data_IF_409790207681
#
_entry.id   IF_409790207681
#
_cell.length_a   1.000
_cell.length_b   1.000
_cell.length_c   1.000
_cell.angle_alpha   90.00
_cell.angle_beta   90.00
_cell.angle_gamma   90.00
#
_symmetry.space_group_name_H-M   'P 1'
#
loop_
_entity.id
_entity.type
_entity.pdbx_description
1 polymer ?
#
# COMPACT_ATOMS: atom_id res chain seq x y z
N UNK A 1 10.03 1.76 10.92
CA UNK A 1 10.38 0.54 11.33
C UNK A 1 11.44 -0.52 10.67
N UNK A 2 12.10 0.09 9.49
CA UNK A 2 13.43 -0.88 9.42
C UNK A 2 14.19 -0.95 10.39
N UNK A 3 14.36 0.45 10.85
CA UNK A 3 15.71 1.08 11.40
C UNK A 3 15.66 0.59 12.99
N UNK A 4 14.42 0.71 13.64
CA UNK A 4 13.58 0.23 14.31
C UNK A 4 14.14 -0.67 15.13
N UNK A 5 13.66 -1.86 14.01
CA UNK A 5 14.02 -3.56 14.10
C UNK A 5 15.72 -3.37 13.64
N UNK A 6 16.23 -2.87 13.41
CA UNK A 6 17.90 -3.02 13.19
C UNK A 6 18.34 -2.44 14.72
N UNK A 7 18.27 -1.33 15.34
CA UNK A 7 18.68 -0.97 16.37
C UNK A 7 18.52 -1.85 17.70
N UNK A 8 17.42 -2.53 17.85
CA UNK A 8 16.68 -3.96 18.84
C UNK A 8 17.74 -4.92 18.47
N UNK A 9 18.09 -5.52 17.19
CA UNK A 9 19.00 -6.34 16.91
C UNK A 9 20.13 -5.80 17.23
N UNK A 10 20.57 -4.28 17.03
CA UNK A 10 22.43 -4.13 17.47
C UNK A 10 22.22 -3.54 18.62
N UNK A 11 20.94 -3.51 20.08
CA UNK A 11 20.96 -2.96 21.19
C UNK A 11 21.63 -1.40 21.03
N UNK A 12 21.33 -0.97 19.85
CA UNK A 12 21.75 0.14 19.78
C UNK A 12 20.91 1.52 19.80
N UNK A 13 20.85 2.44 20.69
CA UNK A 13 19.70 3.44 21.10
C UNK A 13 19.55 4.06 19.31
N UNK A 14 18.31 4.55 19.38
CA UNK A 14 17.81 5.32 18.54
C UNK A 14 16.95 6.53 18.57
N UNK A 15 17.41 7.70 17.99
CA UNK A 15 16.34 8.88 18.58
C UNK A 15 15.86 9.12 16.78
N UNK A 16 14.24 9.30 16.57
CA UNK A 16 13.33 9.12 15.93
C UNK A 16 12.36 10.27 15.99
N UNK A 17 11.74 10.86 14.96
CA UNK A 17 11.85 12.44 14.66
C UNK A 17 10.87 12.05 13.48
N UNK A 18 9.49 13.24 13.27
CA UNK A 18 8.61 13.23 12.04
C UNK A 18 8.19 14.66 12.05
N UNK A 19 7.91 14.75 10.85
CA UNK A 19 6.39 15.90 11.06
C UNK A 19 5.35 15.39 9.71
N UNK A 20 3.79 15.49 10.20
CA UNK A 20 3.14 15.17 9.10
C UNK A 20 1.62 16.34 8.78
N UNK A 21 1.23 16.34 7.94
CA UNK A 21 -0.02 17.59 7.41
C UNK A 21 -0.76 16.31 6.48
N UNK A 22 -2.24 16.85 7.12
CA UNK A 22 -3.97 15.97 6.27
C UNK A 22 -3.78 16.42 5.05
N UNK A 23 -4.42 14.97 4.61
CA UNK A 23 -4.88 15.38 2.85
C UNK A 23 -5.87 14.12 3.06
N UNK A 24 -6.75 14.31 1.96
CA UNK A 24 -8.21 13.49 1.33
C UNK A 24 -8.45 13.30 0.61
N UNK A 25 -8.95 14.41 -0.58
CA UNK A 25 -9.34 14.42 -1.56
C UNK A 25 -8.07 14.51 -2.68
N UNK A 26 -7.36 15.23 -2.61
CA UNK A 26 -6.23 15.54 -3.93
C UNK A 26 -5.02 13.57 -3.72
N UNK A 27 -5.52 13.42 -2.35
CA UNK A 27 -4.88 11.71 -2.80
C UNK A 27 -6.40 10.81 -3.49
N UNK A 28 -6.89 11.02 -3.99
CA UNK A 28 -7.90 10.09 -4.68
C UNK A 28 -7.76 10.79 -5.98
N UNK A 29 -7.57 11.85 -6.48
CA UNK A 29 -6.97 12.51 -8.07
C UNK A 29 -5.63 11.80 -8.01
N UNK A 30 -4.57 11.62 -7.11
CA UNK A 30 -3.68 11.49 -7.62
C UNK A 30 -3.86 9.55 -7.55
N UNK A 31 -4.50 8.84 -7.07
CA UNK A 31 -4.58 8.05 -7.53
C UNK A 31 -5.38 7.23 -8.91
N UNK A 32 -6.14 8.44 -9.19
CA UNK A 32 -6.92 8.30 -10.52
C UNK A 32 -6.26 8.38 -11.72
N UNK A 33 -5.16 9.70 -11.28
CA UNK A 33 -3.86 9.54 -12.52
C UNK A 33 -3.62 8.19 -12.87
N UNK A 34 -2.88 7.57 -11.52
CA UNK A 34 -2.22 6.56 -11.48
C UNK A 34 -2.96 5.51 -12.67
N UNK A 35 -4.54 5.27 -11.82
CA UNK A 35 -5.19 4.18 -12.46
C UNK A 35 -5.74 4.26 -14.03
N UNK A 36 -5.83 5.73 -14.89
CA UNK A 36 -5.77 6.21 -15.79
C UNK A 36 -5.00 5.99 -16.78
N UNK A 37 -3.82 6.44 -16.20
CA UNK A 37 -2.61 7.28 -17.60
C UNK A 37 -1.50 6.09 -17.59
N UNK A 38 -1.07 5.44 -16.01
CA UNK A 38 0.00 4.14 -16.13
C UNK A 38 -0.19 3.11 -16.21
N UNK A 39 -1.19 2.43 -15.24
CA UNK A 39 -1.17 1.44 -14.84
C UNK A 39 -2.04 0.42 -16.21
N UNK A 40 -3.04 1.30 -16.70
CA UNK A 40 -3.79 0.33 -17.66
C UNK A 40 -2.38 0.34 -18.66
N UNK A 41 -1.12 0.91 -19.06
CA UNK A 41 -0.80 1.65 -20.28
C UNK A 41 0.51 -0.21 -20.52
N UNK A 42 0.78 0.09 -18.34
CA UNK A 42 1.88 -1.01 -18.17
C UNK A 42 1.24 -2.19 -18.52
N UNK A 43 -0.16 -2.32 -17.83
CA UNK A 43 -0.87 -3.57 -17.98
C UNK A 43 -1.00 -4.09 -19.33
N UNK A 44 -0.89 -3.40 -20.45
CA UNK A 44 -1.27 -3.39 -21.86
C UNK A 44 0.07 -3.98 -22.84
N UNK A 45 1.01 -3.24 -21.92
CA UNK A 45 2.69 -3.63 -22.60
C UNK A 45 3.42 -4.75 -21.88
N UNK A 46 2.96 -5.18 -20.51
CA UNK A 46 3.08 -6.74 -19.89
C UNK A 46 2.19 -7.64 -20.82
N UNK A 47 1.07 -7.73 -20.85
CA UNK A 47 -0.01 -8.49 -21.93
C UNK A 47 0.52 -8.81 -22.99
N UNK A 48 1.13 -7.88 -23.75
CA UNK A 48 1.89 -7.77 -25.40
C UNK A 48 2.83 -8.37 -24.95
N UNK A 49 3.86 -8.12 -24.14
CA UNK A 49 5.27 -8.40 -24.51
C UNK A 49 5.73 -9.50 -23.28
N UNK A 50 5.19 -10.00 -22.46
CA UNK A 50 5.42 -11.43 -21.83
C UNK A 50 4.08 -12.37 -21.78
N UNK A 51 4.85 -13.74 -22.56
CA UNK A 51 4.09 -14.89 -22.54
C UNK A 51 3.57 -15.42 -21.24
N UNK A 52 4.04 -15.36 -20.31
CA UNK A 52 3.62 -15.83 -18.74
C UNK A 52 2.48 -14.42 -18.05
N UNK A 53 2.19 -13.61 -18.88
CA UNK A 53 0.77 -12.39 -18.18
C UNK A 53 -0.17 -12.91 -17.39
N UNK A 54 -0.98 -13.90 -18.87
CA UNK A 54 -2.20 -14.74 -18.29
C UNK A 54 -2.09 -15.55 -16.64
N UNK A 55 -0.99 -16.26 -17.08
CA UNK A 55 -0.78 -17.41 -15.81
C UNK A 55 -0.66 -16.63 -14.83
N UNK A 56 0.34 -15.53 -14.77
CA UNK A 56 0.47 -14.54 -13.74
C UNK A 56 -0.53 -13.75 -12.77
N UNK A 57 -1.43 -12.97 -13.82
CA UNK A 57 -2.81 -12.58 -13.51
C UNK A 57 -3.86 -13.16 -13.08
N UNK A 58 -4.09 -14.22 -13.45
CA UNK A 58 -4.51 -15.27 -12.82
C UNK A 58 -4.70 -16.60 -11.65
N UNK A 59 -3.42 -16.23 -10.92
CA UNK A 59 -2.83 -16.37 -10.25
C UNK A 59 -2.81 -15.65 -8.77
N UNK A 60 -3.52 -13.89 -9.41
CA UNK A 60 -3.70 -12.83 -8.31
C UNK A 60 -5.05 -13.46 -7.40
N UNK A 61 -4.99 -12.96 -6.07
CA UNK A 61 -6.11 -13.07 -5.16
C UNK A 61 -7.01 -12.30 -5.55
N UNK A 62 -8.48 -12.53 -5.13
CA UNK A 62 -9.37 -11.89 -5.18
C UNK A 62 -10.22 -11.56 -6.92
N UNK A 63 -10.66 -10.19 -6.83
CA UNK A 63 -10.91 -9.41 -7.45
C UNK A 63 -9.94 -8.85 -8.41
N UNK A 64 -9.21 -8.91 -8.25
CA UNK A 64 -7.50 -8.58 -8.96
C UNK A 64 -7.12 -9.01 -10.44
N UNK A 65 -7.77 -10.09 -10.38
CA UNK A 65 -8.00 -10.87 -12.35
C UNK A 65 -8.44 -10.12 -13.25
N UNK A 66 -9.87 -9.64 -12.43
CA UNK A 66 -11.02 -9.32 -13.45
C UNK A 66 -10.52 -7.84 -13.56
N UNK A 67 -10.18 -6.86 -12.59
CA UNK A 67 -9.71 -5.80 -12.89
C UNK A 67 -8.57 -5.54 -13.90
N UNK A 68 -7.73 -6.03 -13.53
CA UNK A 68 -6.59 -6.14 -14.64
C UNK A 68 -7.24 -6.33 -16.18
N UNK A 69 -7.91 -7.65 -16.58
CA UNK A 69 -7.96 -7.89 -17.04
C UNK A 69 -8.97 -7.05 -18.09
N UNK A 70 -9.97 -6.31 -17.19
CA UNK A 70 -11.12 -5.32 -17.57
C UNK A 70 -10.08 -4.42 -18.36
N UNK A 71 -9.09 -3.97 -17.41
CA UNK A 71 -8.71 -2.80 -17.51
C UNK A 71 -7.66 -3.17 -19.19
N UNK A 72 -6.94 -4.51 -19.44
CA UNK A 72 -6.37 -4.68 -20.62
C UNK A 72 -7.67 -4.33 -21.98
N UNK A 73 -8.99 -4.78 -21.44
CA UNK A 73 -9.44 -5.23 -22.56
C UNK A 73 -10.26 -3.20 -22.68
N UNK A 74 -10.65 -3.21 -22.10
CA UNK A 74 -10.79 -1.69 -22.03
C UNK A 74 -9.97 -0.78 -23.47
N UNK A 75 -8.72 -1.26 -22.99
CA UNK A 75 -7.47 -0.15 -23.46
C UNK A 75 -6.97 -0.69 -24.98
N UNK A 76 -7.45 -1.92 -25.21
CA UNK A 76 -7.37 -2.57 -26.46
C UNK A 76 -8.15 -2.52 -27.26
N UNK A 77 -9.38 -2.89 -26.68
CA UNK A 77 -10.54 -2.95 -27.13
C UNK A 77 -12.28 -2.09 -27.75
N UNK A 78 -12.55 -1.82 -26.11
CA UNK A 78 -14.14 -0.99 -26.38
C UNK A 78 -13.64 0.57 -26.35
N UNK A 79 -12.53 0.69 -25.75
CA UNK A 79 -12.27 2.38 -25.42
C UNK A 79 -10.81 2.78 -26.45
N UNK A 80 -10.07 1.95 -26.96
CA UNK A 80 -9.24 2.18 -27.48
C UNK A 80 -9.34 3.51 -28.57
N UNK A 81 -8.80 4.85 -28.25
CA UNK A 81 -9.18 5.86 -29.32
C UNK A 81 -8.53 5.55 -30.65
N UNK A 82 -8.98 6.44 -31.54
CA UNK A 82 -8.67 6.25 -33.03
C UNK A 82 -7.87 7.86 -33.30
N UNK A 83 -8.40 9.03 -33.08
CA UNK A 83 -8.26 9.94 -33.22
C UNK A 83 -8.49 10.76 -31.81
N UNK A 84 -8.20 11.96 -32.03
CA UNK A 84 -8.15 13.01 -31.25
C UNK A 84 -9.55 13.39 -30.61
N UNK A 85 -10.45 13.46 -31.51
CA UNK A 85 -11.84 13.10 -30.81
C UNK A 85 -12.09 12.31 -30.31
N UNK A 86 -11.76 11.34 -30.51
CA UNK A 86 -12.02 10.17 -29.40
C UNK A 86 -11.75 10.56 -27.81
N UNK A 87 -10.42 11.12 -27.90
CA UNK A 87 -9.78 10.64 -27.13
C UNK A 87 -10.60 12.04 -26.17
N UNK A 88 -11.00 13.25 -27.26
CA UNK A 88 -12.38 14.03 -26.10
C UNK A 88 -13.44 13.24 -25.89
N UNK A 89 -13.79 12.79 -26.69
CA UNK A 89 -14.74 11.74 -26.18
C UNK A 89 -15.33 10.95 -25.17
N UNK A 90 -13.79 10.34 -24.97
CA UNK A 90 -13.57 9.55 -23.91
C UNK A 90 -13.68 10.62 -22.63
N UNK A 91 -13.00 11.74 -22.30
CA UNK A 91 -12.46 12.48 -21.07
C UNK A 91 -14.29 12.76 -20.79
N UNK A 92 -15.07 13.19 -21.44
CA UNK A 92 -16.17 13.61 -21.17
C UNK A 92 -17.59 12.25 -20.75
N UNK A 93 -17.11 11.31 -21.27
CA UNK A 93 -18.06 9.99 -20.61
C UNK A 93 -17.53 9.55 -19.31
N UNK A 94 -15.80 9.84 -19.32
CA UNK A 94 -15.12 9.58 -17.98
C UNK A 94 -15.98 10.94 -17.11
N UNK A 95 -15.95 11.76 -17.19
CA UNK A 95 -16.52 13.02 -16.48
C UNK A 95 -17.69 12.89 -15.51
N UNK A 96 -18.79 12.55 -16.81
CA UNK A 96 -20.08 11.97 -16.84
C UNK A 96 -19.85 10.81 -15.62
N UNK A 97 -19.17 9.77 -15.76
CA UNK A 97 -19.18 8.49 -14.92
C UNK A 97 -18.22 8.87 -13.53
N UNK A 98 -17.59 9.73 -13.17
CA UNK A 98 -16.57 10.32 -11.90
C UNK A 98 -17.84 10.96 -11.46
N UNK A 99 -18.29 12.31 -12.11
CA UNK A 99 -18.55 13.31 -11.12
C UNK A 99 -20.27 13.57 -11.20
N UNK A 100 -21.02 12.74 -11.91
CA UNK A 100 -22.62 12.05 -12.28
C UNK A 100 -23.18 11.01 -11.81
N UNK A 101 -22.34 9.95 -12.63
CA UNK A 101 -23.35 8.61 -12.50
C UNK A 101 -22.62 7.90 -11.28
N UNK A 102 -21.86 7.97 -10.90
CA UNK A 102 -21.01 6.92 -9.26
C UNK A 102 -21.84 7.75 -8.30
N UNK A 103 -21.85 9.04 -8.32
CA UNK A 103 -22.82 10.03 -7.32
C UNK A 103 -23.90 9.60 -7.39
N UNK A 104 -24.60 9.22 -8.50
CA UNK A 104 -26.16 8.87 -8.29
C UNK A 104 -26.34 7.56 -8.09
N UNK A 105 -25.47 6.83 -8.04
CA UNK A 105 -25.22 5.43 -7.87
C UNK A 105 -25.06 5.62 -6.30
N UNK A 106 -24.03 5.97 -5.90
CA UNK A 106 -24.45 6.16 -4.47
C UNK A 106 -25.58 6.61 -3.65
N UNK A 107 -25.76 8.02 -4.38
CA UNK A 107 -27.23 8.15 -3.75
C UNK A 107 -28.47 6.87 -4.02
N UNK A 108 -28.19 6.21 -4.55
CA UNK A 108 -29.48 5.38 -5.01
C UNK A 108 -29.26 4.58 -3.57
N UNK A 109 -28.20 3.94 -3.25
CA UNK A 109 -27.70 2.80 -2.11
C UNK A 109 -27.92 3.65 -0.64
N UNK A 110 -27.65 4.97 -1.06
CA UNK A 110 -27.82 5.72 0.07
C UNK A 110 -28.62 6.93 0.42
N UNK A 111 -30.09 6.47 0.25
CA UNK A 111 -30.37 8.06 0.01
C UNK A 111 -29.91 9.67 1.26
N UNK A 112 -30.17 10.73 0.83
CA UNK A 112 -29.95 11.66 1.69
C UNK A 112 -30.35 11.68 2.98
N UNK A 113 -31.43 11.09 3.13
CA UNK A 113 -32.50 10.85 4.47
C UNK A 113 -32.10 9.93 4.74
N UNK A 114 -31.28 8.89 4.97
CA UNK A 114 -31.45 7.51 5.44
C UNK A 114 -30.80 7.50 6.78
N UNK A 115 -31.29 6.84 7.44
CA UNK A 115 -31.06 6.79 8.80
C UNK A 115 -30.04 5.45 8.69
N UNK A 116 -29.70 5.27 9.76
CA UNK A 116 -28.43 4.27 10.53
C UNK A 116 -29.52 3.29 11.28
N UNK A 117 -29.17 2.03 11.88
CA UNK A 117 -29.62 1.53 12.57
C UNK A 117 -29.48 1.82 14.17
N UNK A 118 -28.88 2.91 14.18
CA UNK A 118 -29.06 3.45 15.83
C UNK A 118 -29.65 5.33 15.38
N UNK A 119 -30.37 5.05 14.24
CA UNK A 119 -31.59 6.25 14.43
C UNK A 119 -30.78 7.50 14.06
N UNK A 120 -29.75 7.44 13.60
CA UNK A 120 -29.01 8.70 13.54
C UNK A 120 -28.86 8.66 11.95
N UNK A 121 -28.31 9.95 10.94
CA UNK A 121 -28.32 10.33 9.50
C UNK A 121 -27.55 9.54 9.51
N UNK A 122 -27.17 8.91 7.87
CA UNK A 122 -26.00 8.29 7.28
C UNK A 122 -24.98 8.99 7.03
N UNK A 123 -25.42 10.10 6.57
CA UNK A 123 -24.98 11.36 5.83
C UNK A 123 -24.77 12.09 7.10
N UNK A 124 -23.54 12.17 8.31
CA UNK A 124 -23.17 12.83 9.30
C UNK A 124 -21.89 12.83 9.56
N UNK A 125 -21.42 13.80 10.28
CA UNK A 125 -20.22 13.81 10.84
C UNK A 125 -18.89 13.75 9.71
N UNK A 126 -18.34 12.31 9.96
CA UNK A 126 -17.20 12.37 8.66
C UNK A 126 -18.03 12.27 7.10
N UNK A 127 -19.14 12.07 7.21
CA UNK A 127 -19.81 11.41 5.91
C UNK A 127 -20.41 12.55 5.56
N UNK A 128 -20.04 13.20 4.32
CA UNK A 128 -20.71 14.61 3.30
C UNK A 128 -21.72 13.83 2.40
N UNK A 129 -22.81 14.19 2.40
CA UNK A 129 -23.74 13.81 1.52
C UNK A 129 -23.24 14.36 0.04
N UNK A 130 -23.16 13.78 -0.93
CA UNK A 130 -22.66 14.15 -2.23
C UNK A 130 -23.64 14.74 -3.17
N UNK A 131 -24.00 15.26 -4.11
CA UNK A 131 -24.84 15.70 -5.01
C UNK A 131 -23.73 15.39 -6.78
N UNK A 132 -24.82 15.05 -7.40
CA UNK A 132 -24.40 14.84 -8.98
C UNK A 132 -23.97 15.98 -9.69
N UNK A 133 -22.78 16.35 -10.33
CA UNK A 133 -22.50 17.29 -10.69
C UNK A 133 -23.52 17.38 -12.14
N UNK A 134 -23.59 18.51 -12.94
CA UNK A 134 -24.29 18.63 -14.23
C UNK A 134 -22.63 19.50 -15.47
N UNK A 135 -22.55 18.59 -16.37
CA UNK A 135 -21.28 19.36 -17.54
C UNK A 135 -21.81 20.45 -17.98
N UNK A 136 -20.72 21.28 -18.52
CA UNK A 136 -21.02 22.84 -18.36
C UNK A 136 -19.96 22.80 -19.22
N UNK A 137 -19.92 23.14 -20.67
CA UNK A 137 -18.63 24.06 -21.27
C UNK A 137 -17.92 25.33 -21.50
N UNK A 138 -19.12 26.17 -20.36
CA UNK A 138 -18.67 27.20 -19.85
C UNK A 138 -18.05 27.37 -18.75
N UNK A 139 -17.98 26.89 -18.06
CA UNK A 139 -17.38 26.30 -16.78
C UNK A 139 -15.88 25.74 -16.70
N UNK A 140 -14.80 26.80 -16.43
CA UNK A 140 -13.87 26.92 -17.16
C UNK A 140 -12.97 25.60 -16.10
N UNK A 141 -13.40 24.73 -15.02
CA UNK A 141 -12.70 23.48 -13.95
C UNK A 141 -13.48 22.56 -14.76
N UNK A 142 -14.58 22.68 -15.10
CA UNK A 142 -14.93 21.39 -16.49
C UNK A 142 -13.85 21.13 -17.58
N UNK A 143 -13.96 22.61 -18.50
CA UNK A 143 -12.97 22.37 -19.33
C UNK A 143 -11.50 21.85 -19.05
N UNK A 144 -11.18 22.48 -18.01
CA UNK A 144 -9.37 22.07 -17.46
C UNK A 144 -9.81 20.44 -17.12
N UNK A 145 -10.73 20.30 -16.55
CA UNK A 145 -10.15 18.48 -16.79
C UNK A 145 -10.67 18.21 -17.67
N UNK A 146 -11.77 18.41 -19.24
CA UNK A 146 -11.40 17.41 -20.26
C UNK A 146 -10.37 17.73 -20.98
N UNK A 147 -9.76 18.90 -21.15
CA UNK A 147 -8.34 19.54 -21.87
C UNK A 147 -6.83 18.76 -20.68
N UNK A 148 -6.79 18.60 -19.96
CA UNK A 148 -5.91 17.80 -19.35
C UNK A 148 -6.15 15.82 -19.34
N UNK A 149 -7.38 15.82 -19.04
CA UNK A 149 -8.02 14.19 -19.31
C UNK A 149 -7.97 13.53 -20.79
N UNK A 150 -8.10 14.58 -21.73
CA UNK A 150 -8.14 14.50 -23.15
C UNK A 150 -6.47 14.30 -23.75
N UNK A 151 -6.10 15.24 -23.11
CA UNK A 151 -4.25 15.49 -23.54
C UNK A 151 -3.72 13.57 -22.84
N UNK A 152 -3.58 13.66 -22.00
CA UNK A 152 -3.10 13.04 -21.30
C UNK A 152 -3.23 10.93 -21.33
N UNK A 153 -4.77 11.47 -21.74
CA UNK A 153 -5.39 10.22 -22.75
C UNK A 153 -4.47 9.98 -24.27
N UNK A 154 -4.70 10.87 -25.00
CA UNK A 154 -3.96 10.97 -25.91
C UNK A 154 -2.85 10.41 -26.10
N UNK A 155 -1.79 10.78 -25.11
CA UNK A 155 -0.49 10.55 -24.75
C UNK A 155 -0.22 9.02 -24.65
N UNK A 156 -1.45 8.93 -23.82
CA UNK A 156 -1.05 7.34 -23.52
C UNK A 156 -1.11 6.21 -24.51
N UNK A 157 -1.46 6.58 -25.78
CA UNK A 157 -2.00 6.16 -27.26
C UNK A 157 -1.25 6.18 -28.28
N UNK A 158 -0.08 7.70 -27.91
CA UNK A 158 0.55 7.88 -29.19
C UNK A 158 -0.03 9.13 -30.10
N UNK A 159 -1.10 9.72 -29.61
CA UNK A 159 -2.03 10.78 -30.78
C UNK A 159 -1.54 11.99 -30.03
N UNK A 160 -1.56 13.06 -31.17
CA UNK A 160 -1.54 14.18 -30.83
C UNK A 160 -2.40 15.18 -30.17
N UNK A 161 -2.31 15.69 -28.89
CA UNK A 161 -3.91 16.50 -29.03
C UNK A 161 -3.35 17.78 -28.55
N UNK A 162 -4.08 18.57 -28.23
CA UNK A 162 -4.32 20.35 -28.45
C UNK A 162 -4.64 21.32 -27.02
N UNK A 163 -3.95 22.29 -26.90
CA UNK A 163 -4.64 23.13 -25.75
C UNK A 163 -5.65 24.51 -26.14
N UNK A 164 -6.00 23.77 -27.60
CA UNK A 164 -7.29 24.74 -27.61
C UNK A 164 -8.41 24.85 -27.02
N UNK A 165 -8.75 25.81 -26.13
CA UNK A 165 -9.87 25.16 -25.76
C UNK A 165 -11.20 25.42 -26.33
N UNK A 166 -11.30 25.98 -27.27
CA UNK A 166 -12.46 26.45 -28.77
C UNK A 166 -12.32 25.26 -29.24
N UNK A 167 -11.78 24.62 -30.21
CA UNK A 167 -11.18 23.34 -30.93
C UNK A 167 -11.45 22.55 -29.99
N UNK A 168 -11.48 22.44 -28.68
CA UNK A 168 -12.31 21.12 -27.78
C UNK A 168 -13.56 20.91 -27.49
N UNK A 169 -14.36 22.40 -27.23
CA UNK A 169 -15.71 22.20 -26.84
C UNK A 169 -16.39 22.25 -28.04
N UNK A 170 -15.98 22.62 -29.26
CA UNK A 170 -16.33 22.26 -30.63
C UNK A 170 -16.55 20.75 -30.63
N UNK A 171 -15.67 20.22 -30.69
CA UNK A 171 -15.83 18.42 -30.24
C UNK A 171 -16.68 18.00 -29.62
N UNK A 172 -16.86 18.70 -27.70
CA UNK A 172 -17.66 18.08 -27.57
C UNK A 172 -19.20 18.25 -27.33
N UNK A 173 -19.80 19.26 -28.26
CA UNK A 173 -20.91 19.35 -28.96
C UNK A 173 -21.25 18.07 -30.12
N UNK A 174 -20.33 17.29 -30.29
CA UNK A 174 -20.24 16.14 -30.91
C UNK A 174 -20.64 14.67 -30.50
N UNK A 175 -20.24 14.81 -28.80
CA UNK A 175 -20.08 13.45 -28.07
C UNK A 175 -21.44 13.41 -27.61
N UNK A 176 -21.85 12.19 -27.72
CA UNK A 176 -23.12 11.67 -26.94
C UNK A 176 -22.49 10.78 -26.03
N UNK A 177 -23.47 11.75 -25.07
CA UNK A 177 -23.69 10.91 -23.62
C UNK A 177 -24.33 9.87 -23.46
N UNK A 178 -24.28 8.63 -22.88
CA UNK A 178 -24.88 7.42 -22.65
C UNK A 178 -25.69 8.24 -21.14
N UNK A 179 -27.33 7.92 -21.55
CA UNK A 179 -28.39 8.35 -20.36
C UNK A 179 -27.65 7.28 -19.18
N UNK A 180 -27.45 7.39 -17.71
CA UNK A 180 -26.84 6.32 -16.52
C UNK A 180 -28.37 6.14 -15.73
N UNK A 181 -28.93 5.04 -16.01
CA UNK A 181 -29.79 4.54 -14.85
C UNK A 181 -29.04 3.70 -13.88
N UNK A 182 -29.30 4.61 -12.47
CA UNK A 182 -28.55 3.84 -11.10
C UNK A 182 -29.16 1.69 -10.98
N UNK A 183 -28.27 0.86 -10.47
CA UNK A 183 -28.37 -0.43 -10.73
C UNK A 183 -28.70 -0.86 -8.78
N UNK A 184 -29.88 -1.89 -8.96
CA UNK A 184 -29.97 -2.50 -7.73
C UNK A 184 -29.13 -3.35 -7.25
N UNK A 185 -28.79 -3.56 -6.76
CA UNK A 185 -27.69 -5.10 -6.20
C UNK A 185 -26.68 -4.86 -6.15
N UNK A 186 -25.79 -3.23 -6.55
CA UNK A 186 -24.57 -2.69 -6.28
C UNK A 186 -24.00 -2.76 -4.67
N UNK A 187 -23.12 -3.45 -4.39
CA UNK A 187 -22.58 -3.38 -3.07
C UNK A 187 -21.82 -2.16 -2.93
N UNK A 188 -21.67 -1.37 -2.15
CA UNK A 188 -20.68 -0.11 -1.49
C UNK A 188 -20.48 -0.58 0.11
N UNK A 189 -18.90 -0.62 0.35
CA UNK A 189 -18.43 -0.74 1.36
C UNK A 189 -18.79 0.40 2.29
N UNK A 190 -19.59 0.83 3.58
CA UNK A 190 -19.27 1.66 4.37
C UNK A 190 -18.46 1.57 5.41
N UNK A 191 -17.36 0.28 5.49
CA UNK A 191 -15.86 0.07 5.93
C UNK A 191 -14.93 -0.08 5.69
N UNK A 192 -13.55 0.35 5.40
CA UNK A 192 -12.65 -0.97 5.28
C UNK A 192 -12.29 -2.32 5.32
N UNK A 193 -13.06 -2.55 6.32
CA UNK A 193 -13.35 -3.98 6.86
C UNK A 193 -14.22 -4.69 6.02
N UNK A 194 -15.31 -4.30 5.74
CA UNK A 194 -16.84 -4.55 5.13
C UNK A 194 -15.57 -5.30 3.47
N UNK A 195 -15.00 -4.22 3.01
CA UNK A 195 -13.96 -4.49 1.44
C UNK A 195 -12.93 -5.44 1.69
N UNK A 196 -12.28 -5.43 3.10
CA UNK A 196 -11.54 -6.49 2.94
C UNK A 196 -12.18 -8.01 3.20
N UNK A 197 -13.10 -8.03 3.66
CA UNK A 197 -13.83 -9.44 3.85
C UNK A 197 -15.01 -9.52 2.36
N UNK A 198 -15.04 -8.77 1.67
CA UNK A 198 -15.76 -8.96 0.31
C UNK A 198 -15.14 -9.91 -0.87
N UNK A 199 -13.84 -10.16 -1.08
CA UNK A 199 -12.95 -10.53 -2.32
C UNK A 199 -13.11 -11.63 -2.17
N UNK A 200 -14.21 -12.78 -1.46
CA UNK A 200 -14.62 -13.75 -1.82
C UNK A 200 -15.37 -14.73 -2.97
N UNK A 201 -15.59 -13.96 -4.05
CA UNK A 201 -16.78 -14.35 -5.33
C UNK A 201 -16.09 -13.87 -6.47
N UNK A 202 -15.40 -13.85 -6.56
CA UNK A 202 -14.71 -13.80 -8.33
C UNK A 202 -16.26 -14.31 -9.06
N UNK A 203 -16.46 -13.18 -9.75
CA UNK A 203 -17.42 -14.09 -11.19
C UNK A 203 -16.43 -14.85 -12.34
N UNK A 204 -16.14 -15.88 -12.21
CA UNK A 204 -15.82 -16.81 -12.57
C UNK A 204 -16.21 -16.43 -14.57
N UNK A 205 -17.74 -16.34 -14.53
CA UNK A 205 -18.24 -16.70 -16.03
C UNK A 205 -17.54 -15.02 -17.01
N UNK A 206 -17.79 -14.32 -15.85
CA UNK A 206 -17.19 -12.72 -16.78
C UNK A 206 -15.77 -12.51 -16.61
N UNK A 207 -14.98 -13.74 -16.02
CA UNK A 207 -13.29 -13.86 -16.31
C UNK A 207 -13.48 -14.20 -17.82
N UNK A 208 -14.24 -15.50 -17.96
CA UNK A 208 -13.90 -16.37 -19.28
C UNK A 208 -14.53 -15.61 -20.89
N UNK A 209 -15.33 -14.70 -20.33
CA UNK A 209 -15.72 -13.91 -21.27
C UNK A 209 -14.77 -12.82 -21.64
N UNK A 210 -14.31 -12.40 -20.59
CA UNK A 210 -13.02 -11.17 -20.86
C UNK A 210 -11.91 -11.87 -21.39
N UNK A 211 -11.30 -13.06 -21.42
CA UNK A 211 -10.03 -13.88 -22.16
C UNK A 211 -10.84 -14.01 -23.67
N UNK A 212 -12.01 -14.46 -23.98
CA UNK A 212 -12.12 -14.61 -25.42
C UNK A 212 -12.24 -13.56 -26.06
N UNK A 213 -12.69 -12.33 -25.24
CA UNK A 213 -12.92 -10.62 -25.77
C UNK A 213 -11.33 -10.50 -25.90
N UNK A 214 -10.86 -10.68 -26.00
CA UNK A 214 -8.80 -10.44 -25.85
C UNK A 214 -8.16 -10.37 -26.91
N UNK A 215 -7.65 -9.46 -27.77
CA UNK A 215 -7.03 -9.49 -28.93
C UNK A 215 -5.74 -10.55 -28.70
N UNK A 216 -5.11 -11.61 -29.31
CA UNK A 216 -4.00 -12.50 -29.61
C UNK A 216 -3.22 -11.48 -29.32
N UNK A 217 -1.94 -11.25 -28.34
CA UNK A 217 -0.75 -10.80 -28.17
C UNK A 217 0.22 -10.47 -29.46
N UNK A 218 0.02 -11.99 -30.09
CA UNK A 218 0.83 -11.90 -31.36
C UNK A 218 0.11 -11.14 -32.29
N UNK A 219 -0.99 -10.64 -32.59
CA UNK A 219 -1.21 -10.01 -33.53
C UNK A 219 -1.14 -8.19 -33.26
N UNK A 220 -0.73 -7.92 -31.58
CA UNK A 220 -0.87 -6.82 -31.19
C UNK A 220 0.71 -6.06 -31.04
N UNK A 221 2.00 -7.20 -31.62
CA UNK A 221 3.19 -6.70 -31.13
C UNK A 221 3.78 -5.45 -31.79
N UNK A 222 3.40 -5.22 -32.80
CA UNK A 222 3.76 -3.64 -32.87
C UNK A 222 2.91 -2.19 -32.49
N UNK A 223 2.00 -2.71 -31.77
CA UNK A 223 1.27 -1.84 -30.69
C UNK A 223 1.97 -1.51 -29.25
N UNK A 224 1.88 0.02 -28.24
CA UNK A 224 2.52 -0.09 -27.85
C UNK A 224 1.79 1.31 -27.42
N UNK A 225 0.83 0.99 -25.68
CA UNK A 225 0.78 2.03 -25.07
C UNK A 225 2.35 2.97 -24.03
N UNK A 226 1.75 4.06 -24.04
CA UNK A 226 3.01 4.99 -23.17
C UNK A 226 2.44 5.30 -22.22
N UNK A 227 2.77 4.60 -20.67
CA UNK A 227 2.65 4.94 -19.22
C UNK A 227 3.21 6.02 -18.81
N UNK A 228 2.52 7.09 -18.75
CA UNK A 228 2.91 8.47 -18.02
C UNK A 228 2.94 8.40 -16.23
N UNK A 229 4.54 8.86 -16.14
CA UNK A 229 4.94 8.51 -14.98
C UNK A 229 4.66 10.03 -14.77
N UNK A 230 3.78 10.36 -13.25
CA UNK A 230 3.69 11.88 -12.83
C UNK A 230 4.78 12.39 -12.42
N UNK A 231 4.96 13.24 -12.93
CA UNK A 231 5.91 14.33 -12.31
C UNK A 231 4.87 15.80 -12.37
N UNK A 232 5.05 16.32 -10.93
CA UNK A 232 4.94 17.37 -10.40
C UNK A 232 5.40 18.75 -10.21
N UNK A 233 6.60 19.10 -11.25
CA UNK A 233 7.50 20.06 -11.25
C UNK A 233 7.80 20.44 -12.53
N UNK A 234 6.57 20.14 -13.62
CA UNK A 234 6.71 20.35 -14.91
C UNK A 234 5.19 20.63 -15.19
N UNK A 235 5.03 22.13 -15.35
CA UNK A 235 3.71 22.76 -15.86
C UNK A 235 3.04 22.71 -16.99
N UNK A 236 3.84 21.90 -18.26
CA UNK A 236 3.79 21.67 -19.52
C UNK A 236 2.78 20.32 -19.74
N UNK A 237 3.28 19.62 -18.93
CA UNK A 237 2.57 18.06 -18.96
C UNK A 237 1.01 17.73 -18.90
N UNK A 238 0.67 18.59 -18.26
CA UNK A 238 -0.98 17.90 -18.13
C UNK A 238 -1.32 17.71 -16.71
N UNK A 239 -0.05 16.85 -15.93
CA UNK A 239 -0.35 15.78 -14.88
C UNK A 239 -0.53 16.70 -13.59
N UNK A 240 -0.07 18.23 -13.49
CA UNK A 240 -1.01 18.98 -11.96
C UNK A 240 -2.25 19.67 -12.60
N UNK A 241 -2.38 19.69 -13.55
CA UNK A 241 -3.68 20.20 -14.60
C UNK A 241 -4.98 19.46 -14.20
N UNK A 242 -5.05 17.95 -14.11
CA UNK A 242 -5.60 16.81 -14.15
C UNK A 242 -5.87 16.54 -12.54
N UNK A 243 -4.62 16.95 -11.91
CA UNK A 243 -5.11 16.55 -10.26
C UNK A 243 -5.93 17.52 -9.99
N UNK A 244 -5.54 19.04 -10.23
CA UNK A 244 -6.44 20.14 -9.48
C UNK A 244 -8.23 19.99 -9.80
N UNK A 245 -8.03 19.81 -11.42
CA UNK A 245 -9.31 19.92 -12.09
C UNK A 245 -9.76 18.68 -11.15
N UNK A 246 -9.62 17.40 -11.18
CA UNK A 246 -10.13 16.04 -10.72
C UNK A 246 -10.62 16.04 -9.06
N UNK A 247 -10.03 16.80 -8.56
CA UNK A 247 -9.82 16.90 -6.94
C UNK A 247 -10.89 17.94 -6.82
N UNK A 248 -10.88 18.75 -7.41
CA UNK A 248 -11.95 20.32 -7.34
C UNK A 248 -12.95 19.96 -7.53
N UNK A 249 -13.33 19.00 -9.03
CA UNK A 249 -14.75 18.61 -9.17
C UNK A 249 -15.24 18.03 -7.96
N UNK A 250 -14.65 16.79 -7.30
CA UNK A 250 -14.73 15.74 -6.36
C UNK A 250 -15.28 16.66 -5.67
N UNK A 251 -14.12 17.53 -4.80
CA UNK A 251 -14.53 18.16 -3.60
C UNK A 251 -16.32 19.09 -3.95
N UNK A 252 -16.39 19.70 -5.22
CA UNK A 252 -17.60 20.35 -5.78
C UNK A 252 -18.78 19.22 -5.36
N UNK A 253 -18.68 17.87 -5.73
CA UNK A 253 -19.73 16.83 -5.22
C UNK A 253 -19.72 17.03 -3.57
N UNK A 254 -19.04 17.33 -2.86
CA UNK A 254 -19.13 16.85 -1.65
C UNK A 254 -19.02 18.08 -0.79
N UNK A 255 -19.55 19.52 -1.14
CA UNK A 255 -19.42 20.77 -0.47
C UNK A 255 -18.07 21.11 0.05
N UNK A 256 -17.13 20.50 -0.13
CA UNK A 256 -15.95 20.56 0.15
C UNK A 256 -14.98 21.88 -0.80
N UNK A 257 -14.40 23.20 0.76
CA UNK A 257 -13.53 23.96 -0.59
C UNK A 257 -12.69 23.66 -1.89
N UNK A 258 -12.70 24.31 -2.54
CA UNK A 258 -11.66 24.08 -4.04
C UNK A 258 -10.13 23.79 -2.87
N UNK A 259 -9.09 23.30 -3.34
CA UNK A 259 -7.66 23.99 -3.81
C UNK A 259 -6.97 24.13 -4.68
N UNK A 260 -6.01 25.40 -4.43
CA UNK A 260 -5.61 25.99 -5.26
C UNK A 260 -4.32 24.81 -6.39
N UNK A 261 -4.29 25.15 -7.48
CA UNK A 261 -2.76 24.42 -7.94
C UNK A 261 -1.67 24.21 -6.97
N UNK A 262 -0.83 25.21 -6.13
CA UNK A 262 -0.06 24.93 -4.87
C UNK A 262 -0.15 24.48 -4.02
N UNK A 263 -1.75 24.43 -3.82
CA UNK A 263 -1.59 23.16 -2.40
C UNK A 263 -2.02 22.12 -2.83
N UNK A 264 -3.02 21.61 -4.38
CA UNK A 264 -2.92 20.81 -4.72
C UNK A 264 -1.86 20.10 -5.24
N UNK A 265 -0.57 20.62 -5.52
CA UNK A 265 0.71 20.35 -5.62
C UNK A 265 1.63 19.71 -4.46
N UNK A 266 1.49 20.31 -3.32
CA UNK A 266 1.97 19.99 -1.97
C UNK A 266 1.25 19.03 -1.41
N UNK A 267 -0.26 18.76 -2.18
CA UNK A 267 -0.40 16.85 -1.62
C UNK A 267 -0.56 16.05 -2.34
N UNK A 268 -0.81 16.00 -3.77
CA UNK A 268 -0.69 15.19 -4.80
C UNK A 268 0.69 14.90 -4.94
N UNK A 269 1.76 15.30 -4.78
CA UNK A 269 3.17 15.23 -4.91
C UNK A 269 3.42 14.59 -3.29
N UNK A 270 2.87 14.10 -2.65
CA UNK A 270 3.15 14.00 -1.31
C UNK A 270 4.40 14.59 -0.36
N UNK A 271 4.48 16.09 -1.16
CA UNK A 271 5.07 16.87 -0.42
C UNK A 271 4.85 17.24 1.39
N UNK A 272 5.87 16.51 2.12
CA UNK A 272 5.31 16.60 3.64
C UNK A 272 5.63 17.91 3.08
N UNK A 273 4.91 19.03 3.71
CA UNK A 273 5.12 20.21 4.32
C UNK A 273 5.88 20.46 5.07
N UNK A 274 7.11 21.28 4.61
CA UNK A 274 8.21 20.60 6.24
C UNK A 274 8.97 22.67 6.00
N UNK A 275 8.91 23.18 7.25
CA UNK A 275 9.40 24.37 7.32
C UNK A 275 10.72 24.20 8.30
N UNK A 276 11.78 24.81 8.20
CA UNK A 276 13.03 25.26 8.57
C UNK A 276 12.48 25.74 9.76
N UNK A 277 11.51 26.16 10.45
CA UNK A 277 11.77 26.43 12.12
C UNK A 277 11.20 24.92 12.73
N UNK A 278 10.08 24.52 12.47
CA UNK A 278 9.67 23.28 12.44
C UNK A 278 10.74 22.42 13.00
N UNK A 279 10.96 22.00 11.87
CA UNK A 279 13.04 21.13 11.66
C UNK A 279 13.84 21.48 12.76
N UNK A 280 14.35 22.73 12.79
CA UNK A 280 15.26 22.81 13.54
C UNK A 280 14.63 22.95 15.23
N UNK A 281 13.64 23.09 15.58
CA UNK A 281 13.16 22.89 16.64
C UNK A 281 13.36 21.79 16.97
N UNK A 282 12.43 20.41 15.88
CA UNK A 282 12.40 19.35 16.47
C UNK A 282 13.84 18.49 16.09
N UNK A 283 14.85 18.95 15.79
CA UNK A 283 16.47 18.63 15.53
C UNK A 283 16.87 18.82 17.34
N UNK A 284 16.68 20.32 17.28
CA UNK A 284 16.99 20.63 18.64
C UNK A 284 16.83 19.92 19.94
N UNK A 285 15.40 19.78 20.06
CA UNK A 285 14.94 18.61 21.04
C UNK A 285 15.43 17.53 21.09
N UNK A 286 16.00 16.73 19.71
CA UNK A 286 16.94 15.52 19.68
C UNK A 286 18.01 15.56 19.73
N UNK A 287 18.53 16.60 19.55
CA UNK A 287 20.17 16.94 20.08
C UNK A 287 20.08 16.79 22.23
N UNK A 288 19.29 17.44 22.07
CA UNK A 288 19.19 17.41 23.53
C UNK A 288 18.98 15.84 24.48
N UNK A 289 17.41 14.91 23.87
CA UNK A 289 18.00 13.74 24.36
C UNK A 289 19.40 13.08 23.89
N UNK A 290 19.85 13.64 22.95
CA UNK A 290 21.27 12.92 22.70
C UNK A 290 22.09 12.89 23.66
N UNK A 291 22.13 14.33 24.41
CA UNK A 291 23.02 14.63 25.35
C UNK A 291 23.44 13.61 26.96
N UNK A 292 21.58 12.90 27.08
CA UNK A 292 21.39 11.85 28.14
C UNK A 292 21.94 10.76 27.73
N UNK A 293 21.65 9.90 26.16
CA UNK A 293 22.28 9.19 25.59
C UNK A 293 24.03 8.62 25.27
N UNK A 294 24.35 10.23 25.53
CA UNK A 294 25.90 9.99 25.63
C UNK A 294 26.24 9.70 26.80
N UNK A 295 25.81 10.65 27.65
CA UNK A 295 25.79 10.45 29.63
C UNK A 295 25.62 9.48 29.86
N UNK A 296 24.47 8.12 29.04
CA UNK A 296 24.62 6.91 29.21
C UNK A 296 23.46 6.91 30.72
N UNK A 297 22.34 7.82 30.58
CA UNK A 297 21.44 8.11 31.33
C UNK A 297 20.70 6.31 31.16
N UNK A 298 19.98 5.78 32.59
CA UNK A 298 19.34 4.87 32.85
C UNK A 298 17.79 4.53 33.38
N UNK A 299 17.79 6.07 33.56
CA UNK A 299 16.59 6.26 34.12
C UNK A 299 15.14 6.71 33.65
N UNK A 300 14.10 6.23 33.11
CA UNK A 300 13.00 6.41 32.22
C UNK A 300 12.68 7.89 31.97
N UNK A 301 12.32 8.05 33.19
CA UNK A 301 12.38 9.55 33.84
C UNK A 301 13.32 10.92 33.28
N UNK A 302 14.29 10.40 33.12
CA UNK A 302 14.97 11.37 32.51
C UNK A 302 15.23 11.72 31.05
N UNK A 303 14.38 11.06 30.32
CA UNK A 303 13.98 10.83 28.81
C UNK A 303 12.87 11.66 28.35
N UNK A 304 12.35 12.64 27.49
CA UNK A 304 11.19 13.12 27.22
C UNK A 304 11.20 12.51 25.49
N UNK A 305 9.75 12.43 25.55
CA UNK A 305 8.94 12.40 23.99
C UNK A 305 8.36 13.39 23.82
N UNK A 306 9.05 14.64 22.58
CA UNK A 306 8.59 15.84 22.51
C UNK A 306 7.20 16.45 21.13
N UNK A 307 6.30 16.54 21.76
CA UNK A 307 5.49 16.23 20.57
C UNK A 307 5.01 18.18 20.55
N UNK A 308 5.00 18.42 19.41
CA UNK A 308 4.73 19.90 19.34
C UNK A 308 3.96 20.40 17.73
N UNK A 309 3.21 21.29 18.01
CA UNK A 309 2.68 21.99 16.75
C UNK A 309 2.52 23.63 17.34
N UNK A 310 3.79 24.20 16.49
CA UNK A 310 3.82 25.33 16.15
C UNK A 310 2.50 26.27 15.66
N UNK A 311 1.52 25.75 14.83
CA UNK A 311 0.96 27.33 14.49
C UNK A 311 -0.24 26.81 15.89
N UNK A 312 -0.14 26.44 16.94
CA UNK A 312 -1.20 26.27 18.40
C UNK A 312 -0.61 26.57 19.04
N UNK A 313 0.80 27.18 18.68
CA UNK A 313 1.68 26.96 20.00
C UNK A 313 2.03 25.87 20.85
N UNK A 314 1.83 24.87 20.89
CA UNK A 314 1.68 23.40 21.93
C UNK A 314 2.84 23.23 21.85
N UNK A 315 3.47 22.44 23.16
CA UNK A 315 4.93 21.73 23.40
C UNK A 315 4.00 20.79 24.48
N UNK A 316 4.22 19.58 24.64
CA UNK A 316 4.01 18.64 25.37
C UNK A 316 5.31 17.94 24.97
N UNK A 317 5.53 17.46 26.68
CA UNK A 317 6.49 16.02 26.90
C UNK A 317 6.20 15.26 28.16
N UNK A 318 6.18 14.03 27.37
CA UNK A 318 6.17 12.94 28.06
C UNK A 318 7.44 11.46 27.94
N UNK A 319 7.25 10.92 29.51
CA UNK A 319 8.43 9.90 29.62
C UNK A 319 8.15 8.93 28.47
N UNK A 320 8.87 8.04 27.93
CA UNK A 320 8.90 7.12 26.74
C UNK A 320 8.01 5.65 27.85
N UNK A 321 7.75 5.40 26.87
CA UNK A 321 6.90 3.95 27.94
C UNK A 321 8.17 2.87 28.28
N UNK A 322 8.08 2.31 29.49
CA UNK A 322 9.09 1.12 29.59
C UNK A 322 8.74 -0.07 29.10
N UNK A 323 9.81 -0.80 28.59
CA UNK A 323 9.37 -2.14 27.80
C UNK A 323 8.66 -2.88 28.35
N UNK A 324 7.44 -3.61 27.80
CA UNK A 324 7.24 -5.18 28.67
C UNK A 324 7.95 -5.96 28.90
N UNK A 325 7.62 -6.70 30.22
CA UNK A 325 8.33 -7.65 30.69
C UNK A 325 7.29 -8.39 30.42
N UNK A 326 7.89 -10.11 29.96
CA UNK A 326 7.48 -10.90 29.96
C UNK A 326 8.18 -11.95 31.03
N UNK A 327 7.52 -13.23 30.79
CA UNK A 327 8.28 -14.36 32.30
C UNK A 327 7.90 -15.42 31.17
N UNK A 328 8.67 -16.34 31.62
CA UNK A 328 8.60 -17.93 31.83
C UNK A 328 9.56 -18.37 32.59
N UNK A 329 9.00 -19.41 33.42
CA UNK A 329 9.76 -19.76 34.29
C UNK A 329 9.81 -18.98 35.26
N UNK A 330 10.57 -18.89 35.79
CA UNK A 330 11.84 -17.82 36.63
C UNK A 330 12.40 -16.64 35.97
N UNK A 331 12.11 -16.57 34.90
CA UNK A 331 12.93 -15.79 34.19
C UNK A 331 12.95 -14.67 33.51
N UNK A 332 12.95 -13.58 33.52
CA UNK A 332 12.21 -12.12 33.13
C UNK A 332 12.82 -11.74 31.74
N UNK A 333 12.36 -11.25 30.88
CA UNK A 333 12.68 -10.56 29.57
C UNK A 333 11.99 -9.35 28.67
N UNK A 334 12.39 -9.27 27.94
CA UNK A 334 12.34 -7.95 27.68
C UNK A 334 12.57 -8.11 25.93
N UNK A 335 12.07 -7.10 25.31
CA UNK A 335 11.99 -7.50 23.29
C UNK A 335 14.00 -7.19 23.45
N UNK A 336 14.28 -6.66 24.31
CA UNK A 336 16.30 -6.35 24.00
C UNK A 336 16.87 -7.47 24.35
N UNK A 337 15.95 -8.55 24.93
CA UNK A 337 16.97 -9.77 25.47
C UNK A 337 16.62 -10.77 24.43
N UNK A 338 17.16 -12.16 24.32
CA UNK A 338 17.48 -12.66 23.19
C UNK A 338 18.29 -14.06 23.31
N UNK A 339 18.37 -15.26 23.00
CA UNK A 339 19.29 -16.27 23.27
C UNK A 339 20.24 -15.96 22.33
N UNK A 340 21.29 -16.25 22.57
CA UNK A 340 22.50 -16.36 21.74
C UNK A 340 23.48 -17.56 21.66
N UNK A 341 23.29 -18.20 20.20
CA UNK A 341 23.58 -19.35 20.21
C UNK A 341 24.76 -19.77 18.92
N UNK A 342 25.65 -20.29 19.20
CA UNK A 342 26.69 -20.42 18.45
C UNK A 342 26.40 -21.47 17.34
N UNK A 343 26.66 -21.22 16.05
CA UNK A 343 26.16 -22.18 15.49
C UNK A 343 27.13 -23.08 14.58
N UNK A 344 28.25 -22.59 14.99
CA UNK A 344 29.56 -23.66 14.75
C UNK A 344 29.61 -24.22 16.17
N UNK A 345 30.01 -25.67 16.27
CA UNK A 345 30.56 -26.39 17.35
C UNK A 345 32.16 -25.89 17.56
N UNK A 346 32.37 -26.50 18.69
CA UNK A 346 34.25 -26.79 19.03
C UNK A 346 34.57 -27.91 17.96
N UNK A 347 33.83 -28.76 17.33
CA UNK A 347 34.25 -29.85 16.45
C UNK A 347 34.44 -29.38 15.21
N UNK A 348 34.09 -27.64 14.82
CA UNK A 348 34.15 -27.07 13.56
C UNK A 348 32.69 -27.39 12.83
N UNK A 349 31.84 -28.25 13.23
CA UNK A 349 30.73 -28.60 12.33
C UNK A 349 29.41 -27.66 12.89
N UNK A 350 28.93 -27.91 11.95
CA UNK A 350 27.73 -26.71 12.27
C UNK A 350 26.50 -27.69 13.15
N UNK A 351 25.77 -26.71 14.01
CA UNK A 351 24.98 -27.85 14.98
C UNK A 351 23.61 -27.77 13.87
N UNK A 352 22.87 -28.87 13.62
CA UNK A 352 22.07 -29.74 13.29
C UNK A 352 20.89 -29.51 14.26
N UNK A 353 19.43 -29.37 13.84
CA UNK A 353 18.14 -28.91 14.16
C UNK A 353 18.07 -29.89 15.29
N UNK A 354 18.73 -31.40 15.60
CA UNK A 354 18.53 -32.38 16.34
C UNK A 354 18.98 -31.63 18.02
N UNK A 355 20.40 -31.09 17.55
CA UNK A 355 21.20 -30.45 18.55
C UNK A 355 20.49 -28.97 18.85
N UNK A 356 19.92 -28.21 17.92
CA UNK A 356 19.97 -27.17 18.35
C UNK A 356 17.97 -27.60 19.21
N UNK A 357 17.30 -28.33 18.78
CA UNK A 357 16.25 -28.78 19.31
C UNK A 357 16.43 -29.47 21.20
N UNK A 358 17.88 -30.12 20.94
CA UNK A 358 18.11 -31.04 22.48
C UNK A 358 18.88 -29.75 23.75
N UNK A 359 19.67 -28.38 23.46
CA UNK A 359 19.98 -27.41 23.03
C UNK A 359 19.50 -27.02 24.32
N UNK A 360 18.01 -26.76 23.32
CA UNK A 360 16.79 -25.85 24.25
C UNK A 360 16.00 -26.97 25.39
N UNK A 361 16.20 -27.96 25.42
CA UNK A 361 15.37 -28.60 26.18
C UNK A 361 16.30 -29.18 27.18
N UNK A 362 17.56 -29.27 27.13
CA UNK A 362 18.50 -29.60 28.25
C UNK A 362 19.34 -28.44 28.69
N UNK A 363 19.43 -27.43 28.43
CA UNK A 363 20.27 -25.92 28.82
C UNK A 363 18.81 -24.83 29.32
N UNK A 364 18.15 -24.85 28.51
CA UNK A 364 16.80 -23.82 29.16
C UNK A 364 15.67 -24.37 29.58
N UNK A 365 15.48 -25.93 29.40
CA UNK A 365 14.44 -26.63 29.35
C UNK A 365 12.77 -26.16 28.70
N UNK A 366 13.31 -26.05 27.91
CA UNK A 366 12.29 -25.11 26.59
C UNK A 366 11.95 -26.48 25.43
N UNK A 367 10.87 -27.09 25.25
CA UNK A 367 10.60 -27.60 24.73
C UNK A 367 9.93 -27.20 23.27
N UNK A 368 11.12 -26.89 22.09
CA UNK A 368 10.67 -25.72 21.03
C UNK A 368 9.18 -27.21 20.66
N UNK A 369 8.20 -26.51 19.68
CA UNK A 369 7.12 -26.62 19.14
C UNK A 369 6.93 -26.53 18.02
N UNK A 370 7.59 -24.79 17.58
CA UNK A 370 7.59 -24.45 16.34
C UNK A 370 9.29 -23.50 16.44
N UNK A 371 9.79 -23.71 15.19
CA UNK A 371 10.93 -22.88 14.93
C UNK A 371 10.67 -22.21 13.60
N UNK A 372 10.71 -20.66 13.19
CA UNK A 372 10.71 -20.18 12.18
C UNK A 372 12.02 -19.42 11.76
N UNK A 373 12.35 -18.88 10.69
CA UNK A 373 13.35 -17.81 9.76
C UNK A 373 12.36 -17.08 9.18
N UNK A 374 12.01 -15.94 9.72
CA UNK A 374 11.16 -14.78 8.94
C UNK A 374 10.11 -15.66 8.68
N UNK A 375 9.70 -16.26 7.40
CA UNK A 375 8.58 -15.99 6.57
C UNK A 375 8.37 -17.75 6.59
N UNK A 376 9.54 -18.05 6.94
CA UNK A 376 9.79 -19.56 6.32
C UNK A 376 9.57 -20.96 7.60
N UNK A 377 8.95 -21.52 7.60
CA UNK A 377 8.67 -22.99 9.27
C UNK A 377 9.59 -24.02 8.90
N UNK A 378 10.56 -23.75 9.59
CA UNK A 378 11.90 -24.46 9.70
C UNK A 378 11.28 -26.18 10.14
N UNK A 379 10.25 -26.31 11.57
CA UNK A 379 10.45 -27.22 12.10
C UNK A 379 8.90 -27.14 12.96
N UNK A 380 8.16 -28.36 12.92
CA UNK A 380 7.10 -27.89 14.40
C UNK A 380 6.79 -29.20 14.28
N UNK A 381 6.62 -29.34 15.58
CA UNK A 381 5.54 -30.41 16.37
C UNK A 381 4.96 -31.51 15.31
N UNK A 382 4.10 -31.04 14.45
CA UNK A 382 2.84 -31.48 13.65
C UNK A 382 3.70 -32.26 12.08
N UNK A 383 4.81 -31.69 12.08
CA UNK A 383 5.32 -32.02 10.40
C UNK A 383 5.52 -33.05 10.05
N UNK A 384 5.07 -33.79 8.75
CA UNK A 384 5.61 -35.66 8.81
C UNK A 384 6.41 -36.32 9.37
N UNK A 385 6.18 -37.71 9.84
CA UNK A 385 8.01 -38.33 10.50
C UNK A 385 8.90 -38.31 9.43
N UNK A 386 8.31 -38.64 8.14
CA UNK A 386 9.24 -38.78 7.05
C UNK A 386 10.16 -37.30 6.71
N UNK A 387 9.41 -35.93 6.44
CA UNK A 387 9.92 -34.43 7.21
C UNK A 387 10.93 -34.07 7.90
N UNK A 388 10.61 -34.97 8.78
CA UNK A 388 11.10 -34.72 10.04
C UNK A 388 12.50 -35.62 10.11
N UNK A 389 12.79 -36.76 9.83
CA UNK A 389 13.97 -36.99 9.99
C UNK A 389 15.13 -36.61 8.73
N UNK A 390 14.15 -36.27 7.66
CA UNK A 390 15.01 -35.67 6.38
C UNK A 390 16.07 -34.07 7.65
N UNK A 391 15.33 -33.99 8.14
CA UNK A 391 15.46 -32.49 8.86
C UNK A 391 16.67 -32.56 9.80
N UNK A 392 16.24 -33.39 10.63
CA UNK A 392 17.16 -33.41 11.98
C UNK A 392 18.38 -33.68 11.80
N UNK A 393 18.83 -34.14 10.80
CA UNK A 393 20.49 -34.26 11.05
C UNK A 393 20.80 -33.33 10.24
N UNK A 394 20.18 -32.46 9.80
CA UNK A 394 20.86 -31.61 8.52
C UNK A 394 21.44 -30.47 9.48
N UNK A 395 22.54 -29.59 8.90
CA UNK A 395 22.95 -28.56 9.54
C UNK A 395 21.71 -27.38 9.80
N UNK A 396 21.45 -26.22 10.52
CA UNK A 396 20.37 -25.05 10.40
C UNK A 396 20.24 -24.57 9.30
N UNK A 397 21.71 -23.81 8.71
CA UNK A 397 21.54 -22.80 7.05
C UNK A 397 21.21 -23.42 6.19
N UNK A 398 21.76 -25.12 6.56
CA UNK A 398 20.95 -26.34 4.62
C UNK A 398 19.55 -25.93 5.33
N UNK A 399 18.93 -26.43 6.06
CA UNK A 399 17.40 -26.20 6.60
C UNK A 399 16.92 -25.00 5.89
N UNK A 400 17.66 -23.70 6.20
CA UNK A 400 16.75 -22.45 5.96
C UNK A 400 16.75 -22.26 3.89
N UNK A 401 18.09 -22.65 3.94
CA UNK A 401 18.18 -22.50 2.65
C UNK A 401 17.14 -23.50 2.20
N UNK A 402 17.17 -24.24 1.98
CA UNK A 402 15.91 -25.14 1.87
C UNK A 402 14.80 -24.90 1.46
N UNK A 403 14.48 -24.42 2.76
CA UNK A 403 12.80 -24.31 2.66
C UNK A 403 12.93 -22.87 2.29
N UNK A 404 13.36 -21.90 2.24
CA UNK A 404 13.39 -20.08 1.51
C UNK A 404 13.56 -20.61 0.24
N UNK A 405 14.07 -21.73 -0.25
CA UNK A 405 14.65 -21.51 -1.81
C UNK A 405 16.06 -20.66 -2.24
N UNK A 406 15.87 -20.09 -0.91
CA UNK A 406 17.01 -18.90 -1.17
C UNK A 406 18.50 -19.20 -0.58
N UNK A 407 19.91 -18.88 -1.72
CA UNK A 407 21.06 -19.23 -0.75
C UNK A 407 21.53 -18.05 0.37
N UNK A 408 21.87 -18.45 1.34
CA UNK A 408 22.42 -17.76 1.98
C UNK A 408 23.56 -17.16 2.25
N UNK A 409 23.60 -15.78 1.91
CA UNK A 409 24.85 -14.92 1.19
C UNK A 409 26.07 -15.16 2.57
N UNK A 410 27.59 -15.06 1.72
CA UNK A 410 28.52 -15.03 2.48
C UNK A 410 28.61 -13.85 3.60
N UNK A 411 28.04 -12.19 2.93
CA UNK A 411 27.77 -11.53 4.11
C UNK A 411 26.95 -11.69 5.24
N UNK A 412 26.22 -13.18 5.53
CA UNK A 412 25.49 -12.93 6.65
C UNK A 412 26.29 -13.32 7.72
N UNK A 413 26.09 -13.16 8.89
CA UNK A 413 26.84 -13.55 9.97
C UNK A 413 26.32 -14.51 10.70
N UNK A 414 24.72 -13.70 11.18
CA UNK A 414 23.98 -14.70 12.06
C UNK A 414 22.51 -14.53 11.49
N UNK A 415 21.51 -15.46 11.81
CA UNK A 415 20.49 -16.02 11.65
C UNK A 415 19.35 -15.27 12.90
N UNK A 416 18.21 -14.99 12.38
CA UNK A 416 17.24 -14.47 13.49
C UNK A 416 16.52 -16.14 13.48
N UNK A 417 15.61 -16.34 14.54
CA UNK A 417 14.78 -17.71 14.63
C UNK A 417 14.04 -16.93 15.98
N UNK A 418 12.90 -17.59 15.03
CA UNK A 418 11.50 -17.02 16.09
C UNK A 418 11.16 -18.41 16.79
N UNK A 419 10.77 -18.64 17.57
CA UNK A 419 10.92 -19.66 18.41
C UNK A 419 8.99 -19.71 19.05
N UNK A 420 8.34 -20.99 19.61
CA UNK A 420 7.39 -21.20 19.94
C UNK A 420 7.39 -22.43 20.88
N UNK A 421 7.62 -22.51 22.24
CA UNK A 421 7.69 -23.48 22.89
C UNK A 421 7.13 -23.78 24.17
N UNK A 422 6.97 -24.92 24.96
CA UNK A 422 6.49 -25.45 25.74
C UNK A 422 7.31 -25.57 27.64
N UNK A 423 6.76 -25.30 27.87
CA UNK A 423 7.19 -25.24 29.31
C UNK A 423 7.27 -26.80 29.65
N UNK A 424 7.82 -27.29 30.87
CA UNK A 424 7.43 -28.96 31.28
C UNK A 424 6.44 -28.83 32.26
N UNK A 425 5.23 -28.12 31.84
CA UNK A 425 3.97 -28.28 32.59
C UNK A 425 3.16 -28.07 31.39
N UNK A 426 3.94 -28.45 29.65
CA UNK A 426 3.69 -29.06 28.30
C UNK A 426 2.59 -27.47 27.90
N UNK A 427 2.66 -25.93 28.92
CA UNK A 427 1.76 -24.76 28.56
C UNK A 427 2.69 -24.00 27.43
N UNK A 428 2.09 -23.87 26.15
CA UNK A 428 2.91 -22.69 25.59
C UNK A 428 3.34 -21.54 26.05
N UNK A 429 4.37 -21.11 25.98
CA UNK A 429 5.18 -20.24 26.57
C UNK A 429 5.84 -19.20 25.54
N UNK A 430 5.24 -18.00 25.85
CA UNK A 430 6.34 -16.68 24.42
C UNK A 430 7.70 -16.43 25.51
N UNK A 431 8.98 -16.82 24.29
CA UNK A 431 10.47 -16.29 24.87
C UNK A 431 11.27 -15.44 23.70
N UNK A 432 12.30 -15.11 24.26
CA UNK A 432 13.19 -14.16 23.43
C UNK A 432 13.54 -15.15 22.23
N UNK A 433 13.54 -14.31 21.28
CA UNK A 433 14.13 -15.00 19.97
C UNK A 433 15.78 -15.45 20.01
N UNK A 434 15.80 -15.83 18.84
CA UNK A 434 17.09 -16.24 18.79
C UNK A 434 18.16 -16.01 17.68
N UNK A 435 19.45 -15.25 17.96
CA UNK A 435 20.63 -14.80 17.10
C UNK A 435 21.73 -16.13 17.21
N UNK A 436 21.10 -17.01 16.11
CA UNK A 436 22.16 -17.95 15.95
C UNK A 436 23.39 -17.58 14.91
N UNK A 437 24.55 -17.26 15.69
CA UNK A 437 25.89 -17.01 14.64
C UNK A 437 26.49 -18.10 13.96
N UNK A 438 26.36 -17.50 12.44
CA UNK A 438 27.48 -18.70 11.43
C UNK A 438 28.70 -18.20 11.69
N UNK A 439 29.01 -17.21 11.71
CA UNK A 439 30.31 -16.84 11.33
C UNK A 439 30.47 -15.75 12.06
#
# INVERSE_FOLDING_TARGET
MYMDRRCVYYRKPLLESGTLGTKGNVQWARDEFEGLFKQPAESVNQYISDPKFMERTLKLPGTQPLEVLEAVNKSLVSERPRSWADCVGWACRHWHCQYSNNIRQLLHNFPPHQKTNSGTLFWSGPKRCPHPLTFDDSNPLHMDYIVAAANLFAQTYGITGTRDVGAVAELLHQVQVPEFTPKSGVRIHISDQELQNANASVDDSRLEELKSSLPNPEDQQSFRMYPIDFEKDDDTNFHMDFIVAASNLRAENYDIPPADRHKSKLIAGKIIPAIATTTAAVVGLVCLELYKVVQGHKQLESYKNGFLNLALPFFGFSEPIACPRNKYYDIEWTLWDRFEVQGVQPSGEEMTLRQFLAYFKSEHRLEITMLSQGVSMLYSFFMPPAKLRERHDQPMTEIVTKVSKKKIGRHVKALVFELCCNDDSECDIEVPYVRYTIR
#
